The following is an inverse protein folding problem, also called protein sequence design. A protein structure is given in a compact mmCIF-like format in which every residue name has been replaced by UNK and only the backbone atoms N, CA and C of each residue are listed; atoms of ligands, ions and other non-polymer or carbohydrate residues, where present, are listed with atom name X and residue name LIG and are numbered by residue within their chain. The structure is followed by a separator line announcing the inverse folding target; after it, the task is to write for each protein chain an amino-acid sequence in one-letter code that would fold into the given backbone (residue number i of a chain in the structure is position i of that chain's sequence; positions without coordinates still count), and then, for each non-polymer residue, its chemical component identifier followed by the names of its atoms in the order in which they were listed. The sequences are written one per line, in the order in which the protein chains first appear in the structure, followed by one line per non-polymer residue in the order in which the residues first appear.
data_IF_441190101925
#
_entry.id   IF_441190101925
#
_cell.length_a   1.000
_cell.length_b   1.000
_cell.length_c   1.000
_cell.angle_alpha   90.00
_cell.angle_beta   90.00
_cell.angle_gamma   90.00
#
_symmetry.space_group_name_H-M   'P 1'
#
loop_
_entity.id
_entity.type
_entity.pdbx_description
1 polymer ?
#
# COMPACT_ATOMS: atom_id res chain seq x y z
N UNK A 1 46.69 12.03 51.48
CA UNK A 1 45.53 11.36 51.47
C UNK A 1 44.55 11.68 49.89
N UNK A 2 45.26 11.31 49.09
CA UNK A 2 44.30 11.36 48.22
C UNK A 2 42.99 10.73 47.69
N UNK A 3 42.17 11.18 47.18
CA UNK A 3 40.70 10.50 47.08
C UNK A 3 40.79 10.08 45.57
N UNK A 4 40.84 9.11 44.48
CA UNK A 4 40.59 8.80 43.05
C UNK A 4 39.32 8.76 43.23
N UNK A 5 38.75 9.33 42.48
CA UNK A 5 36.96 9.46 41.39
C UNK A 5 37.03 8.36 40.72
N UNK A 6 36.48 7.35 40.90
CA UNK A 6 36.25 6.28 39.48
C UNK A 6 35.20 6.46 39.12
N UNK A 7 35.17 7.54 38.02
CA UNK A 7 34.30 7.70 36.80
C UNK A 7 33.52 6.34 36.26
N UNK A 8 32.78 5.80 36.63
CA UNK A 8 31.95 4.58 36.02
C UNK A 8 31.62 5.14 34.61
N UNK A 9 32.40 5.27 33.78
CA UNK A 9 31.27 5.22 31.88
C UNK A 9 30.48 4.21 32.41
N UNK A 10 29.02 4.55 32.07
CA UNK A 10 27.50 4.05 31.53
C UNK A 10 27.45 4.29 30.46
N UNK A 11 27.71 3.00 29.50
CA UNK A 11 27.98 2.65 28.14
C UNK A 11 26.00 2.50 28.15
N UNK A 12 25.40 3.68 27.31
CA UNK A 12 24.29 3.26 26.98
C UNK A 12 24.57 2.55 25.45
N UNK A 13 23.77 1.12 25.90
CA UNK A 13 23.35 0.51 24.98
C UNK A 13 22.18 1.11 23.85
N UNK A 14 22.32 2.13 23.48
CA UNK A 14 21.62 2.35 22.44
C UNK A 14 20.70 0.96 21.79
N UNK A 15 19.71 0.73 22.08
CA UNK A 15 18.99 -0.27 21.17
C UNK A 15 18.45 0.46 20.12
N UNK A 16 19.16 -0.11 18.64
CA UNK A 16 18.60 0.22 17.56
C UNK A 16 17.63 -0.09 17.24
N UNK A 17 16.44 -0.07 17.67
CA UNK A 17 15.76 -0.45 17.11
C UNK A 17 15.19 -0.37 15.71
N UNK A 18 15.23 -1.38 14.93
CA UNK A 18 15.18 -1.50 13.67
C UNK A 18 13.83 -0.84 12.98
N UNK A 19 13.79 -0.08 12.28
CA UNK A 19 13.08 0.95 11.90
C UNK A 19 12.30 -0.06 11.04
N UNK A 20 10.72 -0.03 11.21
CA UNK A 20 9.80 -0.66 10.37
C UNK A 20 9.65 -0.01 8.96
N UNK A 21 10.16 -0.82 7.83
CA UNK A 21 9.97 0.31 6.58
C UNK A 21 8.28 0.31 6.00
N UNK A 22 8.01 1.20 5.65
CA UNK A 22 7.06 2.04 4.94
C UNK A 22 6.82 2.70 3.69
N UNK A 23 6.02 2.42 2.77
CA UNK A 23 5.79 2.63 1.72
C UNK A 23 5.07 4.55 1.99
N UNK A 24 6.38 5.45 1.44
CA UNK A 24 6.54 6.61 1.86
C UNK A 24 7.14 7.71 0.56
N UNK A 25 6.78 8.87 0.45
CA UNK A 25 7.12 9.73 -0.09
C UNK A 25 8.41 10.91 0.92
N UNK A 26 8.95 11.17 0.66
CA UNK A 26 10.22 11.74 1.67
C UNK A 26 9.92 13.16 1.03
N UNK A 27 9.62 13.20 -0.13
CA UNK A 27 10.00 15.06 -0.81
C UNK A 27 8.67 15.22 -1.50
N UNK A 28 7.65 16.77 -1.33
CA UNK A 28 6.82 16.47 -1.55
C UNK A 28 6.62 17.34 -2.81
N UNK A 29 7.72 16.86 -3.78
CA UNK A 29 7.54 17.14 -5.32
C UNK A 29 7.69 15.94 -5.97
N UNK A 30 8.19 14.79 -5.28
CA UNK A 30 7.50 13.35 -5.82
C UNK A 30 6.43 12.78 -5.49
N UNK A 31 6.04 12.71 -6.69
CA UNK A 31 4.67 12.75 -7.27
C UNK A 31 4.50 11.36 -7.97
N UNK A 32 2.74 10.95 -7.96
CA UNK A 32 2.59 9.93 -8.71
C UNK A 32 3.53 8.72 -8.76
N UNK A 33 3.91 8.06 -7.48
CA UNK A 33 4.80 6.91 -6.92
C UNK A 33 3.76 5.47 -7.79
N UNK A 34 3.92 4.49 -8.42
CA UNK A 34 3.40 3.72 -8.38
C UNK A 34 4.58 2.30 -8.52
N UNK A 35 4.15 1.09 -8.32
CA UNK A 35 4.93 -0.05 -8.38
C UNK A 35 4.49 -1.54 -8.75
N UNK A 36 4.42 -1.71 -9.84
CA UNK A 36 3.01 -2.79 -10.14
C UNK A 36 4.39 -3.99 -11.22
N UNK A 37 3.25 -5.09 -11.01
CA UNK A 37 4.44 -6.19 -11.45
C UNK A 37 3.92 -5.97 -13.53
N UNK A 38 5.06 -5.81 -13.95
CA UNK A 38 5.13 -5.60 -15.73
C UNK A 38 4.68 -4.55 -15.72
N UNK A 39 4.25 -3.75 -15.33
CA UNK A 39 3.53 -2.29 -15.60
C UNK A 39 2.56 -2.28 -15.74
N UNK A 40 1.28 -3.40 -14.99
CA UNK A 40 0.39 -3.29 -15.09
C UNK A 40 -0.53 -2.91 -14.57
N UNK A 41 -1.21 -1.64 -14.39
CA UNK A 41 -1.91 -1.06 -13.43
C UNK A 41 -2.37 -2.05 -12.72
N UNK A 42 -2.77 -1.46 -11.17
CA UNK A 42 -3.98 -1.90 -10.17
C UNK A 42 -2.47 -3.30 -10.15
N UNK A 43 -2.18 -4.26 -10.62
CA UNK A 43 -1.04 -5.28 -10.19
C UNK A 43 -0.42 -5.22 -9.36
N UNK A 44 -0.27 -5.87 -8.28
CA UNK A 44 0.26 -5.73 -7.05
C UNK A 44 1.69 -6.28 -6.93
N UNK A 45 3.06 -5.79 -6.48
CA UNK A 45 3.88 -5.99 -6.42
C UNK A 45 4.56 -7.07 -5.44
N UNK A 46 3.77 -8.20 -6.40
CA UNK A 46 4.28 -9.22 -5.59
C UNK A 46 4.82 -10.75 -7.32
N UNK A 47 5.87 -10.51 -6.80
CA UNK A 47 7.21 -11.59 -7.62
C UNK A 47 6.54 -12.74 -7.66
N UNK A 48 6.96 -13.70 -8.69
CA UNK A 48 6.85 -14.97 -7.90
C UNK A 48 8.72 -15.29 -8.11
N UNK A 49 9.44 -16.07 -7.16
CA UNK A 49 10.55 -16.67 -7.24
C UNK A 49 10.86 -17.43 -8.38
N UNK A 50 12.10 -17.06 -9.39
CA UNK A 50 12.50 -17.88 -10.20
C UNK A 50 11.71 -17.54 -11.53
N UNK A 51 10.59 -16.82 -11.28
CA UNK A 51 9.71 -16.33 -12.89
C UNK A 51 10.58 -14.90 -13.58
N UNK A 52 9.97 -14.94 -14.36
CA UNK A 52 10.87 -13.78 -15.44
C UNK A 52 9.91 -12.48 -15.03
N UNK A 53 8.43 -12.12 -14.35
CA UNK A 53 8.01 -11.36 -13.90
C UNK A 53 9.04 -10.04 -13.47
N UNK A 54 8.79 -8.80 -13.66
CA UNK A 54 9.40 -7.58 -13.25
C UNK A 54 8.62 -6.49 -12.71
N UNK A 55 9.14 -6.37 -11.63
CA UNK A 55 8.54 -4.78 -11.22
C UNK A 55 8.78 -3.23 -11.58
N UNK A 56 7.70 -2.44 -12.31
CA UNK A 56 8.22 -1.51 -13.10
C UNK A 56 7.80 -0.64 -11.80
N UNK A 57 9.12 -0.04 -11.44
CA UNK A 57 8.93 1.76 -10.73
C UNK A 57 8.26 3.00 -11.42
N UNK A 58 7.51 3.08 -10.87
CA UNK A 58 7.27 5.05 -11.93
C UNK A 58 7.27 5.82 -10.90
N UNK A 59 7.95 6.99 -11.05
CA UNK A 59 7.36 8.33 -10.31
C UNK A 59 7.78 9.46 -11.47
N UNK A 60 6.80 10.91 -10.54
CA UNK A 60 7.33 12.09 -11.15
C UNK A 60 7.92 12.63 -10.22
N UNK A 61 8.72 13.92 -10.72
CA UNK A 61 9.51 14.75 -9.59
C UNK A 61 9.14 16.21 -10.44
N UNK A 62 8.06 17.03 -9.81
CA UNK A 62 7.78 18.28 -9.88
C UNK A 62 9.18 18.99 -10.07
N UNK A 63 8.91 20.00 -11.79
CA UNK A 63 10.17 20.79 -11.92
C UNK A 63 10.37 20.19 -13.50
N UNK A 64 11.24 21.21 -14.47
CA UNK A 64 11.78 20.89 -15.55
C UNK A 64 12.87 19.95 -15.63
N UNK A 65 13.52 20.54 -14.46
CA UNK A 65 15.17 19.51 -14.07
C UNK A 65 15.36 18.41 -14.33
N UNK A 66 16.50 17.90 -15.04
CA UNK A 66 16.55 16.68 -14.92
C UNK A 66 17.92 16.53 -13.74
N UNK A 67 17.37 15.33 -13.03
CA UNK A 67 17.89 14.55 -12.00
C UNK A 67 18.39 13.55 -11.88
N UNK A 68 19.82 12.83 -11.70
CA UNK A 68 20.09 11.65 -10.83
C UNK A 68 19.88 10.84 -10.38
N UNK A 69 18.99 9.67 -10.06
CA UNK A 69 18.51 8.80 -9.25
C UNK A 69 19.45 7.40 -9.12
N UNK A 70 19.36 6.92 -8.07
CA UNK A 70 19.53 5.50 -8.15
C UNK A 70 18.27 4.84 -7.09
N UNK A 71 18.54 3.54 -7.55
CA UNK A 71 17.72 3.18 -6.73
C UNK A 71 18.47 1.45 -5.68
N UNK A 72 17.90 0.89 -4.54
CA UNK A 72 18.78 -0.05 -3.37
C UNK A 72 17.84 -0.80 -3.09
N UNK A 73 17.74 -2.12 -3.22
CA UNK A 73 17.07 -3.40 -2.82
C UNK A 73 17.71 -3.33 -1.82
N UNK A 74 16.63 -3.78 -0.36
CA UNK A 74 17.37 -4.81 0.88
C UNK A 74 16.06 -5.50 1.12
N UNK A 75 16.62 -6.56 1.64
CA UNK A 75 15.67 -7.35 2.25
C UNK A 75 14.90 -6.53 3.68
N UNK A 76 13.95 -7.47 3.81
CA UNK A 76 12.76 -7.45 5.08
C UNK A 76 12.62 -9.03 5.69
N UNK A 77 12.71 -8.66 7.09
CA UNK A 77 11.56 -9.87 7.57
C UNK A 77 10.04 -9.47 7.64
N UNK A 78 9.16 -10.64 8.20
CA UNK A 78 7.76 -10.72 7.75
C UNK A 78 6.98 -9.51 8.48
N UNK A 79 7.88 -8.67 9.28
CA UNK A 79 7.62 -7.35 10.30
C UNK A 79 7.98 -6.33 9.14
N UNK A 80 8.64 -5.97 8.17
CA UNK A 80 9.34 -5.45 7.42
C UNK A 80 9.99 -4.29 7.99
N UNK A 81 11.08 -4.68 8.62
CA UNK A 81 12.67 -5.15 9.25
C UNK A 81 13.39 -5.12 8.52
N UNK A 82 14.30 -4.10 7.98
CA UNK A 82 15.12 -4.32 7.16
C UNK A 82 16.19 -5.33 7.65
N UNK A 83 16.59 -6.95 7.40
CA UNK A 83 17.42 -7.67 8.18
C UNK A 83 18.84 -7.34 7.52
N UNK A 84 19.52 -7.92 8.51
CA UNK A 84 21.02 -8.35 8.76
C UNK A 84 21.91 -9.25 7.15
N UNK A 85 21.14 -9.55 6.61
CA UNK A 85 21.42 -9.98 5.08
C UNK A 85 22.39 -9.34 4.32
N UNK A 86 23.75 -9.85 4.01
CA UNK A 86 24.38 -9.66 2.77
C UNK A 86 23.63 -9.85 1.11
N UNK A 87 23.93 -8.69 0.71
CA UNK A 87 22.91 -8.75 -0.64
C UNK A 87 23.47 -9.73 -1.60
N UNK A 88 24.43 -10.46 -1.80
CA UNK A 88 24.65 -11.83 -1.88
C UNK A 88 23.71 -13.31 -1.64
N UNK A 89 23.54 -12.99 -0.47
CA UNK A 89 22.71 -13.48 0.20
C UNK A 89 20.95 -14.11 -0.30
N UNK A 90 20.28 -12.52 -0.86
CA UNK A 90 18.83 -12.51 -1.09
C UNK A 90 19.31 -12.08 -2.93
N UNK A 91 20.35 -11.63 -3.54
CA UNK A 91 20.11 -11.72 -4.64
C UNK A 91 21.55 -11.89 -5.75
N UNK A 92 21.32 -12.20 -7.05
CA UNK A 92 22.73 -12.72 -7.68
C UNK A 92 22.52 -11.11 -8.87
N UNK A 93 23.48 -10.78 -8.66
CA UNK A 93 23.59 -9.69 -9.83
C UNK A 93 23.83 -8.19 -8.73
N UNK A 94 23.02 -7.06 -9.14
CA UNK A 94 23.60 -5.95 -8.64
C UNK A 94 22.08 -6.13 -7.73
N UNK A 95 22.16 -5.07 -6.20
CA UNK A 95 20.80 -4.32 -5.78
C UNK A 95 20.82 -3.32 -6.00
N UNK A 96 21.04 -2.80 -6.29
CA UNK A 96 21.32 -1.25 -6.49
C UNK A 96 21.83 -0.68 -8.05
N UNK A 97 21.64 -0.14 -8.87
CA UNK A 97 21.43 0.27 -10.18
C UNK A 97 20.78 2.29 -10.19
N UNK A 98 21.61 2.83 -11.39
CA UNK A 98 21.18 4.20 -11.30
C UNK A 98 19.61 4.42 -12.10
N UNK A 99 18.80 4.87 -12.00
CA UNK A 99 17.79 5.36 -13.12
C UNK A 99 17.81 6.29 -13.81
N UNK A 100 18.05 5.36 -15.00
CA UNK A 100 18.35 5.94 -16.46
C UNK A 100 17.29 6.42 -17.28
N UNK A 101 16.33 5.78 -17.02
CA UNK A 101 15.05 6.21 -18.22
C UNK A 101 13.94 6.97 -17.52
N UNK A 102 13.71 8.12 -18.16
CA UNK A 102 13.42 9.38 -17.91
C UNK A 102 12.72 10.28 -19.32
N UNK A 103 11.64 10.86 -18.71
CA UNK A 103 10.77 11.93 -19.94
C UNK A 103 10.10 12.67 -19.10
N UNK A 104 10.76 14.37 -19.75
CA UNK A 104 10.33 15.30 -19.14
C UNK A 104 8.64 15.34 -19.85
N UNK A 105 7.69 16.00 -18.85
CA UNK A 105 6.35 16.47 -19.78
C UNK A 105 6.44 17.24 -21.03
N UNK A 106 5.28 17.06 -21.45
CA UNK A 106 4.97 18.05 -22.49
C UNK A 106 3.63 18.34 -22.55
N UNK A 107 3.34 19.55 -23.00
CA UNK A 107 2.25 20.64 -22.99
C UNK A 107 1.14 20.64 -21.74
N UNK A 108 1.96 19.92 -20.68
CA UNK A 108 1.26 20.36 -19.08
C UNK A 108 1.24 21.88 -18.63
N UNK A 109 0.62 22.53 -17.52
CA UNK A 109 0.78 23.56 -17.31
C UNK A 109 1.57 23.10 -16.19
N UNK A 110 1.94 22.18 -15.55
CA UNK A 110 2.97 21.39 -14.20
C UNK A 110 3.56 20.77 -14.89
N UNK A 111 5.24 21.22 -14.93
CA UNK A 111 6.02 20.80 -15.31
C UNK A 111 6.62 19.52 -14.61
N UNK A 112 7.12 18.69 -14.93
CA UNK A 112 7.56 16.71 -14.22
C UNK A 112 8.62 16.22 -15.29
N UNK A 113 9.25 15.86 -14.44
CA UNK A 113 9.81 14.42 -15.01
C UNK A 113 9.87 12.95 -15.09
N UNK A 114 9.12 12.53 -15.60
CA UNK A 114 8.68 11.10 -15.39
C UNK A 114 9.39 9.87 -15.33
N UNK A 115 10.43 9.71 -14.29
CA UNK A 115 11.05 8.57 -13.81
C UNK A 115 10.46 6.72 -13.77
N UNK A 116 11.49 6.33 -14.32
CA UNK A 116 11.41 4.71 -14.66
C UNK A 116 12.04 4.04 -14.36
N UNK A 117 11.84 2.76 -13.85
CA UNK A 117 13.02 1.72 -13.79
C UNK A 117 12.25 0.33 -13.91
N UNK A 118 13.05 -1.06 -14.30
CA UNK A 118 12.72 -2.56 -13.88
C UNK A 118 13.03 -2.43 -12.59
N UNK A 119 12.66 -3.61 -11.78
CA UNK A 119 13.12 -4.14 -10.63
C UNK A 119 12.66 -5.76 -10.57
N UNK A 120 13.87 -6.77 -10.65
CA UNK A 120 15.12 -6.91 -10.74
C UNK A 120 16.01 -5.66 -11.96
N UNK A 121 16.85 -5.28 -12.14
CA UNK A 121 17.12 -5.47 -13.54
C UNK A 121 17.30 -6.54 -14.25
N UNK A 122 17.86 -6.44 -15.52
CA UNK A 122 17.69 -7.56 -16.56
C UNK A 122 19.15 -8.74 -16.31
N UNK A 123 20.06 -8.05 -15.12
CA UNK A 123 21.04 -9.00 -15.06
C UNK A 123 21.08 -9.48 -13.25
N UNK A 124 20.35 -8.87 -12.77
CA UNK A 124 20.04 -9.40 -11.22
C UNK A 124 18.20 -10.27 -11.24
N UNK A 125 18.99 -10.97 -9.82
CA UNK A 125 17.71 -11.97 -9.80
C UNK A 125 17.63 -12.02 -8.56
N UNK A 126 16.62 -12.53 -7.68
CA UNK A 126 16.09 -12.73 -7.02
C UNK A 126 16.51 -14.10 -6.35
N UNK A 127 17.20 -14.47 -5.17
CA UNK A 127 17.77 -16.15 -4.85
C UNK A 127 16.83 -16.72 -3.46
N UNK A 128 16.02 -15.40 -2.87
CA UNK A 128 15.10 -16.05 -1.81
C UNK A 128 14.42 -15.09 -1.53
N UNK A 129 12.75 -16.13 -1.06
CA UNK A 129 11.72 -15.23 -0.81
C UNK A 129 11.14 -14.16 0.08
N UNK A 130 10.92 -13.58 0.43
CA UNK A 130 10.21 -12.56 1.31
C UNK A 130 9.98 -11.25 1.06
N UNK A 131 9.92 -10.50 2.11
CA UNK A 131 9.77 -9.17 1.75
C UNK A 131 10.70 -8.49 1.29
N UNK A 132 10.70 -7.43 0.29
CA UNK A 132 11.54 -6.36 -0.08
C UNK A 132 11.14 -5.00 0.12
N UNK A 133 12.52 -3.70 0.15
CA UNK A 133 11.94 -2.41 -0.43
C UNK A 133 13.07 -2.23 -1.24
N UNK A 134 12.38 -1.31 -2.36
CA UNK A 134 13.04 -0.40 -3.24
C UNK A 134 13.28 0.79 -2.77
N UNK A 135 14.45 1.23 -2.40
CA UNK A 135 14.66 3.19 -1.68
C UNK A 135 15.47 3.88 -2.85
N UNK A 136 15.15 4.75 -3.71
CA UNK A 136 15.29 5.56 -4.37
C UNK A 136 15.90 6.88 -3.76
N UNK A 137 17.15 7.45 -4.03
CA UNK A 137 17.85 8.23 -3.76
C UNK A 137 18.52 9.40 -4.73
N UNK A 138 18.86 10.31 -4.34
CA UNK A 138 20.21 11.13 -5.09
C UNK A 138 21.00 10.42 -5.99
N UNK A 139 21.46 10.15 -6.59
CA UNK A 139 22.56 9.87 -7.01
C UNK A 139 24.03 9.93 -6.13
N UNK A 140 24.17 11.01 -5.48
CA UNK A 140 25.67 11.84 -4.76
C UNK A 140 25.14 12.04 -3.43
N UNK A 141 24.30 11.15 -3.16
CA UNK A 141 23.29 11.80 -1.98
C UNK A 141 22.62 10.61 -1.19
N UNK A 142 22.81 9.49 -0.99
CA UNK A 142 22.74 8.33 -0.54
C UNK A 142 21.61 8.32 0.79
N UNK A 143 22.13 9.80 1.12
CA UNK A 143 21.37 9.75 2.56
C UNK A 143 19.71 10.54 2.40
N UNK A 144 19.72 11.72 0.97
CA UNK A 144 18.43 12.14 0.59
C UNK A 144 17.58 10.94 0.23
N UNK A 145 17.34 10.24 0.72
CA UNK A 145 15.98 9.44 0.22
C UNK A 145 14.41 10.09 -0.38
N UNK A 146 14.76 9.79 -1.67
CA UNK A 146 13.21 10.45 -2.59
C UNK A 146 12.24 9.71 -1.71
N UNK A 147 12.19 8.28 -1.74
CA UNK A 147 11.35 7.05 -1.70
C UNK A 147 11.29 5.70 -1.26
N UNK A 148 9.96 5.52 -0.83
CA UNK A 148 10.72 3.70 -0.34
C UNK A 148 9.42 3.21 -0.83
N UNK A 149 9.33 1.81 -1.48
CA UNK A 149 8.19 1.09 -1.85
C UNK A 149 8.92 -0.30 -1.57
N UNK A 150 7.42 -1.04 -0.48
CA UNK A 150 7.57 -2.56 -0.33
C UNK A 150 7.11 -3.09 -1.68
N UNK A 151 7.43 -4.29 -1.49
CA UNK A 151 7.11 -5.67 -2.42
C UNK A 151 7.33 -7.04 -1.79
N UNK A 152 6.88 -7.96 -2.34
CA UNK A 152 6.88 -9.36 -2.02
C UNK A 152 7.36 -10.17 -3.13
N UNK A 153 8.74 -11.19 -2.78
CA UNK A 153 9.02 -12.29 -3.58
C UNK A 153 8.07 -13.94 -2.74
N UNK A 154 7.32 -14.67 -3.84
CA UNK A 154 6.74 -15.64 -3.15
C UNK A 154 7.74 -16.85 -3.87
N UNK A 155 8.05 -17.79 -2.85
CA UNK A 155 8.18 -18.96 -3.18
C UNK A 155 7.59 -19.74 -4.08
N UNK A 156 6.23 -19.81 -3.29
CA UNK A 156 5.06 -20.86 -4.13
C UNK A 156 5.28 -22.00 -3.02
N UNK A 157 5.68 -22.42 -2.71
CA UNK A 157 5.94 -23.98 -2.23
C UNK A 157 4.56 -24.69 -1.25
N UNK A 158 3.44 -23.54 -0.81
CA UNK A 158 2.40 -23.64 -0.28
C UNK A 158 1.61 -22.78 -1.45
N UNK A 159 -0.12 -23.47 -1.18
CA UNK A 159 -1.23 -22.69 -2.06
C UNK A 159 -1.92 -22.36 -0.48
N UNK A 160 -2.47 -20.69 -0.49
CA UNK A 160 -3.31 -20.49 0.28
C UNK A 160 -4.52 -20.70 -0.06
N UNK A 161 -5.48 -21.35 0.49
CA UNK A 161 -7.22 -21.25 -0.32
C UNK A 161 -7.64 -20.25 0.59
N UNK A 162 -8.02 -18.77 0.18
CA UNK A 162 -8.78 -17.96 0.69
C UNK A 162 -10.21 -18.05 0.02
N UNK A 163 -11.66 -18.09 1.53
CA UNK A 163 -12.74 -18.35 1.38
C UNK A 163 -13.25 -17.53 2.17
N UNK A 164 -14.52 -16.88 1.74
CA UNK A 164 -14.99 -15.50 2.68
C UNK A 164 -16.40 -16.09 2.74
N UNK A 165 -16.81 -15.93 3.75
CA UNK A 165 -18.13 -16.54 4.42
C UNK A 165 -18.69 -15.31 5.27
N UNK A 166 -19.86 -15.91 6.38
CA UNK A 166 -20.03 -15.33 7.01
C UNK A 166 -19.76 -15.65 8.20
N UNK A 167 -19.47 -14.54 9.13
CA UNK A 167 -18.73 -14.76 10.61
C UNK A 167 -19.30 -15.95 11.59
N UNK A 168 -18.52 -16.44 12.38
CA UNK A 168 -18.48 -17.50 13.07
C UNK A 168 -18.91 -17.46 14.23
N UNK A 169 -19.40 -16.46 14.32
CA UNK A 169 -20.30 -16.00 15.97
C UNK A 169 -22.04 -15.84 15.44
N UNK A 170 -22.13 -15.65 14.03
CA UNK A 170 -22.66 -14.97 13.64
C UNK A 170 -23.39 -13.84 14.49
N UNK A 171 -22.75 -12.80 14.79
CA UNK A 171 -22.61 -11.62 15.30
C UNK A 171 -22.67 -10.62 13.81
N UNK A 172 -23.59 -9.49 14.04
CA UNK A 172 -23.51 -8.62 12.72
C UNK A 172 -22.89 -9.06 11.35
N UNK A 173 -24.24 -10.08 11.05
CA UNK A 173 -23.64 -11.14 9.64
C UNK A 173 -24.04 -10.25 8.18
N UNK A 174 -24.93 -8.59 8.87
CA UNK A 174 -24.88 -8.14 7.38
C UNK A 174 -23.84 -6.95 6.91
N UNK A 175 -22.72 -6.80 8.38
CA UNK A 175 -21.52 -5.86 8.06
C UNK A 175 -20.80 -6.41 8.17
N UNK A 176 -20.33 -7.85 8.24
CA UNK A 176 -18.60 -8.32 8.33
C UNK A 176 -18.56 -9.18 7.75
N UNK A 177 -17.53 -9.92 7.57
CA UNK A 177 -16.84 -11.21 6.72
C UNK A 177 -16.02 -11.68 7.56
N UNK A 178 -16.16 -13.18 7.43
CA UNK A 178 -15.12 -13.40 7.71
C UNK A 178 -13.86 -14.80 6.53
N UNK A 179 -12.84 -14.41 6.67
CA UNK A 179 -11.79 -14.43 5.75
C UNK A 179 -11.09 -16.13 6.41
N UNK A 180 -11.29 -17.01 6.09
CA UNK A 180 -11.16 -18.39 6.04
C UNK A 180 -9.39 -18.45 4.93
N UNK A 181 -8.37 -19.25 5.97
CA UNK A 181 -7.21 -19.50 5.33
C UNK A 181 -6.65 -21.00 5.36
N UNK A 182 -6.72 -21.60 4.13
CA UNK A 182 -6.34 -23.22 4.46
C UNK A 182 -5.24 -23.52 3.47
N UNK A 183 -3.98 -23.86 4.06
CA UNK A 183 -2.93 -24.05 3.83
C UNK A 183 -2.23 -25.61 3.27
N UNK A 184 -2.35 -25.83 1.68
CA UNK A 184 -2.02 -26.50 0.94
C UNK A 184 -0.92 -26.95 0.70
N UNK A 185 -0.74 -27.67 0.51
CA UNK A 185 0.98 -27.93 -0.62
C UNK A 185 0.52 -28.38 -1.87
N UNK A 186 1.80 -27.66 -2.44
CA UNK A 186 1.85 -26.86 -4.10
C UNK A 186 2.08 -28.19 -4.35
N UNK A 187 2.11 -29.24 -5.09
CA UNK A 187 2.61 -30.32 -5.78
C UNK A 187 3.38 -29.66 -7.32
N UNK A 188 3.25 -28.87 -7.77
CA UNK A 188 3.54 -28.30 -8.95
C UNK A 188 5.19 -27.41 -8.78
N UNK A 189 5.24 -27.29 -7.41
CA UNK A 189 6.50 -26.81 -6.63
C UNK A 189 8.03 -27.21 -6.54
N UNK A 190 8.73 -26.84 -6.95
CA UNK A 190 10.27 -27.94 -7.91
C UNK A 190 10.76 -27.49 -6.80
N UNK A 191 11.10 -26.28 -5.73
CA UNK A 191 12.44 -25.71 -4.87
C UNK A 191 12.19 -26.53 -3.63
N UNK A 192 12.91 -25.78 -2.76
CA UNK A 192 13.41 -26.07 -1.20
C UNK A 192 12.19 -26.86 -0.64
N UNK A 193 11.85 -28.03 -0.30
CA UNK A 193 10.49 -28.55 0.42
C UNK A 193 10.31 -27.58 1.89
N UNK A 194 9.39 -27.41 1.98
CA UNK A 194 8.75 -27.65 3.30
C UNK A 194 8.77 -29.10 4.28
N UNK A 195 9.73 -28.94 5.76
CA UNK A 195 9.43 -30.30 6.29
C UNK A 195 7.73 -30.79 5.85
N UNK A 196 7.82 -31.96 6.30
CA UNK A 196 6.80 -33.21 5.89
C UNK A 196 5.41 -32.62 6.57
N UNK A 197 6.28 -32.64 8.32
CA UNK A 197 4.85 -32.17 9.32
C UNK A 197 5.35 -30.71 9.33
N UNK A 198 4.24 -30.44 9.16
CA UNK A 198 4.25 -28.70 9.35
C UNK A 198 3.55 -28.66 10.78
N UNK A 199 4.89 -27.37 11.44
CA UNK A 199 4.27 -27.26 12.40
C UNK A 199 3.37 -25.69 12.69
N UNK A 200 2.42 -25.37 13.27
CA UNK A 200 1.44 -24.12 12.93
C UNK A 200 2.64 -22.64 13.94
N UNK A 201 3.46 -23.46 14.63
CA UNK A 201 3.92 -22.54 15.42
C UNK A 201 5.12 -21.59 14.53
N UNK A 202 5.35 -22.43 13.14
CA UNK A 202 6.76 -21.55 12.31
C UNK A 202 5.53 -20.64 11.41
N UNK A 203 4.62 -20.49 11.24
CA UNK A 203 4.05 -20.12 10.52
C UNK A 203 3.68 -18.44 10.75
N UNK A 204 3.36 -17.72 10.03
CA UNK A 204 2.59 -16.16 10.34
C UNK A 204 2.15 -15.79 8.85
N UNK A 205 0.58 -15.75 9.64
CA UNK A 205 -0.40 -15.84 8.34
C UNK A 205 -0.96 -14.43 8.15
N UNK A 206 -0.98 -13.95 7.44
CA UNK A 206 -1.46 -12.21 7.38
C UNK A 206 -2.17 -11.68 6.36
N UNK A 207 -3.63 -11.06 6.49
CA UNK A 207 -4.26 -10.83 5.86
C UNK A 207 -4.43 -9.22 5.91
N UNK A 208 -4.41 -8.94 4.53
CA UNK A 208 -4.99 -7.38 4.21
C UNK A 208 -5.95 -7.56 3.22
N UNK A 209 -7.25 -6.43 3.55
CA UNK A 209 -7.96 -6.18 3.30
C UNK A 209 -7.93 -4.74 2.21
N UNK A 210 -8.57 -5.05 0.55
CA UNK A 210 -7.89 -4.46 -0.39
C UNK A 210 -6.75 -3.89 -0.59
N UNK A 211 -6.17 -2.34 0.03
CA UNK A 211 -4.42 -1.77 -0.25
C UNK A 211 -4.34 -1.67 0.74
N UNK A 212 -5.31 -1.48 1.97
CA UNK A 212 -5.37 -1.30 3.84
C UNK A 212 -4.22 -1.46 4.01
N UNK A 213 -3.28 -0.78 4.93
CA UNK A 213 -2.28 -1.61 5.77
C UNK A 213 -2.48 -1.22 7.43
N UNK A 214 -3.15 -0.43 7.63
CA UNK A 214 -3.61 -0.05 9.03
C UNK A 214 -4.42 -1.04 9.57
N UNK A 215 -5.59 -1.95 8.50
CA UNK A 215 -6.11 -3.11 9.38
C UNK A 215 -5.82 -4.65 8.83
N UNK A 216 -4.66 -4.75 8.09
CA UNK A 216 -4.05 -6.07 8.40
C UNK A 216 -3.99 -7.01 9.49
N UNK A 217 -4.46 -8.15 9.46
CA UNK A 217 -4.31 -8.95 10.99
C UNK A 217 -3.34 -10.10 10.24
N UNK A 218 -2.78 -10.59 11.68
CA UNK A 218 -2.65 -11.97 11.95
C UNK A 218 -3.14 -13.00 12.48
N UNK A 219 -3.65 -13.53 11.78
CA UNK A 219 -4.44 -14.91 11.78
C UNK A 219 -3.84 -15.99 12.87
N UNK A 220 -4.58 -16.23 13.70
CA UNK A 220 -4.03 -17.38 14.56
C UNK A 220 -4.70 -18.56 14.48
N UNK A 221 -3.93 -19.68 14.28
CA UNK A 221 -3.75 -21.00 14.26
C UNK A 221 -5.04 -21.64 14.45
N UNK A 222 -6.24 -21.97 13.71
CA UNK A 222 -7.32 -22.69 13.94
C UNK A 222 -7.88 -24.10 13.98
N UNK A 223 -6.71 -24.88 13.87
CA UNK A 223 -6.62 -26.22 13.84
C UNK A 223 -6.29 -27.08 12.59
N UNK A 224 -5.94 -28.20 12.67
CA UNK A 224 -5.84 -29.43 11.44
C UNK A 224 -7.32 -29.78 10.96
N UNK A 225 -7.55 -29.66 9.46
CA UNK A 225 -8.83 -30.88 9.10
C UNK A 225 -8.32 -31.62 7.71
N UNK A 226 -8.12 -32.73 7.85
CA UNK A 226 -7.62 -33.76 6.61
C UNK A 226 -6.53 -33.21 6.75
N UNK A 227 -5.58 -33.58 7.72
CA UNK A 227 -4.33 -33.02 7.89
C UNK A 227 -3.21 -31.38 6.95
N UNK A 228 -4.29 -30.57 6.77
CA UNK A 228 -4.66 -29.17 6.18
C UNK A 228 -4.60 -28.44 7.64
N UNK A 229 -3.54 -27.64 7.61
CA UNK A 229 -3.56 -26.20 8.12
C UNK A 229 -4.39 -25.13 8.13
N UNK A 230 -5.18 -24.79 8.82
CA UNK A 230 -6.66 -24.07 8.39
C UNK A 230 -6.56 -23.05 9.63
N UNK A 231 -6.59 -21.50 9.09
CA UNK A 231 -6.77 -20.40 10.20
C UNK A 231 -8.24 -19.76 10.06
N UNK A 232 -8.62 -20.31 10.90
CA UNK A 232 -10.45 -19.62 10.44
C UNK A 232 -10.91 -19.66 12.56
N UNK A 233 -12.03 -18.96 12.00
CA UNK A 233 -12.98 -19.15 13.48
C UNK A 233 -12.49 -18.39 14.53
N UNK A 234 -12.08 -17.09 14.47
CA UNK A 234 -11.15 -16.27 15.41
C UNK A 234 -11.62 -14.92 15.27
N UNK A 235 -11.43 -14.43 15.83
CA UNK A 235 -11.75 -12.77 16.40
C UNK A 235 -11.46 -11.66 15.26
N UNK A 236 -9.75 -12.56 14.75
CA UNK A 236 -8.86 -11.83 13.93
C UNK A 236 -9.36 -12.28 12.07
N UNK A 237 -10.20 -13.36 12.16
CA UNK A 237 -10.38 -13.73 10.92
C UNK A 237 -11.56 -12.80 10.10
N UNK A 238 -12.49 -11.77 11.13
CA UNK A 238 -13.71 -11.04 10.89
C UNK A 238 -13.26 -9.71 10.68
N UNK A 239 -13.67 -9.16 9.29
CA UNK A 239 -13.35 -8.14 9.08
C UNK A 239 -14.53 -7.54 8.58
N UNK A 240 -14.43 -5.90 8.72
CA UNK A 240 -15.28 -5.51 8.29
C UNK A 240 -16.07 -5.07 6.82
N UNK A 241 -17.54 -5.14 6.87
CA UNK A 241 -18.04 -5.50 5.16
C UNK A 241 -17.28 -3.62 4.45
N UNK A 242 -17.14 -3.06 5.16
CA UNK A 242 -17.03 -1.88 4.44
C UNK A 242 -18.09 -1.44 3.25
N UNK A 243 -18.04 -0.08 2.41
CA UNK A 243 -19.22 -0.06 1.11
C UNK A 243 -18.35 0.53 0.47
N UNK A 244 -18.67 0.63 -1.03
CA UNK A 244 -18.55 0.78 -1.99
C UNK A 244 -17.70 1.82 -2.21
N UNK A 245 -16.72 1.82 -2.93
CA UNK A 245 -15.29 2.99 -2.69
C UNK A 245 -15.93 4.15 -3.95
N UNK A 246 -15.93 5.22 -3.12
CA UNK A 246 -16.67 6.52 -3.94
C UNK A 246 -15.29 6.59 -5.19
N UNK A 247 -15.48 7.38 -6.02
CA UNK A 247 -14.69 7.67 -7.09
C UNK A 247 -14.96 9.19 -7.34
N UNK A 248 -13.89 9.25 -8.66
CA UNK A 248 -13.88 11.03 -9.30
C UNK A 248 -12.80 10.46 -10.18
N UNK A 249 -13.22 11.27 -11.47
CA UNK A 249 -12.69 11.39 -12.96
C UNK A 249 -12.41 12.87 -13.23
N UNK A 250 -11.19 13.35 -13.17
CA UNK A 250 -9.94 14.26 -13.66
C UNK A 250 -9.10 14.17 -15.18
N UNK A 251 -9.75 12.66 -15.93
CA UNK A 251 -8.80 12.31 -17.37
C UNK A 251 -9.05 13.47 -18.20
N UNK A 252 -10.39 14.47 -17.85
CA UNK A 252 -10.53 15.33 -18.98
C UNK A 252 -10.61 16.70 -18.15
N UNK A 253 -9.40 17.56 -18.45
CA UNK A 253 -9.44 18.92 -17.81
C UNK A 253 -10.73 20.10 -18.68
N UNK A 254 -10.71 19.75 -19.41
CA UNK A 254 -11.71 20.61 -20.28
C UNK A 254 -13.64 20.24 -19.92
N UNK A 255 -13.44 19.72 -19.78
CA UNK A 255 -15.09 18.81 -19.16
C UNK A 255 -15.07 18.09 -17.84
N UNK A 256 -16.25 19.01 -16.70
CA UNK A 256 -16.35 17.57 -15.69
C UNK A 256 -16.95 16.49 -16.05
N UNK A 257 -15.92 15.51 -15.26
CA UNK A 257 -16.52 14.08 -15.64
C UNK A 257 -16.83 13.58 -14.17
N UNK A 258 -16.67 12.74 -14.12
CA UNK A 258 -17.81 12.04 -13.07
C UNK A 258 -17.29 12.46 -11.43
N UNK A 259 -18.49 12.90 -11.05
CA UNK A 259 -18.03 13.67 -9.09
C UNK A 259 -17.68 14.34 -9.15
N UNK A 260 -17.13 15.05 -10.76
CA UNK A 260 -16.52 16.62 -10.52
C UNK A 260 -17.66 17.21 -10.71
N UNK A 261 -17.60 18.76 -10.46
CA UNK A 261 -18.91 19.87 -10.38
C UNK A 261 -18.35 20.54 -11.33
N UNK A 262 -16.98 20.93 -11.22
CA UNK A 262 -15.88 22.17 -11.71
C UNK A 262 -14.41 21.84 -12.31
N UNK A 263 -13.72 21.99 -13.38
CA UNK A 263 -12.73 22.52 -13.27
C UNK A 263 -11.79 23.66 -14.10
N UNK A 264 -11.10 24.38 -13.42
CA UNK A 264 -10.74 25.61 -14.17
C UNK A 264 -9.12 25.69 -13.70
N UNK A 265 -8.89 26.73 -15.10
CA UNK A 265 -7.80 26.77 -14.79
C UNK A 265 -7.71 28.62 -13.94
N UNK A 266 -6.41 28.27 -12.78
CA UNK A 266 -6.57 29.20 -12.24
C UNK A 266 -4.80 30.03 -12.21
N UNK A 267 -4.20 30.96 -12.45
CA UNK A 267 -2.86 31.38 -12.15
C UNK A 267 -1.85 30.17 -12.68
N UNK A 268 -2.22 29.61 -13.37
CA UNK A 268 -1.22 28.53 -14.21
C UNK A 268 -1.34 27.15 -13.27
N UNK A 269 -2.26 26.93 -13.09
CA UNK A 269 -2.75 25.68 -11.91
C UNK A 269 -4.39 25.26 -12.42
N UNK A 270 -4.21 24.05 -12.49
CA UNK A 270 -5.86 23.23 -12.59
C UNK A 270 -6.45 23.16 -11.04
N UNK A 271 -7.60 23.47 -11.22
CA UNK A 271 -8.04 23.23 -10.03
C UNK A 271 -9.85 22.48 -10.26
N UNK A 272 -10.00 21.35 -10.09
CA UNK A 272 -10.75 20.82 -9.48
C UNK A 272 -12.00 20.41 -8.47
N UNK A 273 -12.98 20.46 -8.75
CA UNK A 273 -14.41 21.08 -7.09
C UNK A 273 -14.94 19.51 -7.81
N UNK A 274 -14.63 18.58 -6.44
CA UNK A 274 -15.67 17.17 -6.24
C UNK A 274 -16.81 18.02 -5.83
N UNK A 275 -17.79 17.06 -6.53
CA UNK A 275 -19.47 17.31 -5.96
C UNK A 275 -19.13 17.02 -4.31
N UNK A 276 -19.96 17.75 -3.23
CA UNK A 276 -19.69 17.69 -1.56
C UNK A 276 -20.12 16.23 -1.36
N UNK A 277 -19.15 15.47 -0.57
CA UNK A 277 -19.26 14.10 0.03
C UNK A 277 -20.39 14.22 0.97
N UNK A 278 -20.84 13.14 0.96
CA UNK A 278 -22.03 12.85 1.86
C UNK A 278 -21.50 11.84 3.12
N UNK A 279 -22.55 12.09 4.48
CA UNK A 279 -22.42 10.66 5.53
C UNK A 279 -23.53 9.58 4.84
N UNK A 280 -22.73 8.27 4.57
CA UNK A 280 -23.28 7.13 4.08
C UNK A 280 -23.33 6.33 4.83
N UNK A 281 -23.16 6.21 6.42
CA UNK A 281 -23.49 5.28 7.22
C UNK A 281 -24.79 4.54 7.48
N UNK A 282 -25.81 5.41 6.91
CA UNK A 282 -27.10 5.16 7.49
C UNK A 282 -27.58 4.50 5.89
N UNK A 283 -26.71 4.94 4.89
CA UNK A 283 -27.66 4.32 3.74
C UNK A 283 -27.27 2.73 3.02
N UNK A 284 -28.38 2.25 2.34
CA UNK A 284 -28.66 1.17 1.99
C UNK A 284 -27.45 1.04 0.89
N UNK A 285 -26.85 -0.39 0.92
CA UNK A 285 -26.13 -0.72 -0.03
C UNK A 285 -26.09 -0.43 -1.78
N UNK A 286 -25.27 0.30 -2.49
CA UNK A 286 -25.57 0.14 -3.68
C UNK A 286 -23.80 -0.69 -4.11
N UNK A 287 -24.18 -1.72 -5.54
CA UNK A 287 -23.07 -2.10 -6.19
C UNK A 287 -22.49 -0.93 -7.52
N UNK A 288 -21.88 -0.44 -7.13
CA UNK A 288 -20.98 0.20 -8.52
C UNK A 288 -19.66 -0.52 -8.72
N UNK A 289 -19.54 -0.96 -9.79
CA UNK A 289 -17.50 -1.65 -10.05
C UNK A 289 -16.40 -0.15 -10.15
N UNK A 290 -15.83 -0.38 -9.08
CA UNK A 290 -14.87 0.41 -9.15
C UNK A 290 -13.21 0.02 -8.77
N UNK A 291 -12.41 0.90 -8.45
CA UNK A 291 -10.81 0.16 -8.34
C UNK A 291 -10.90 -0.61 -7.06
N UNK A 292 -11.66 -0.46 -6.27
CA UNK A 292 -11.23 -0.73 -4.95
C UNK A 292 -10.21 0.08 -3.97
N UNK A 293 -10.43 1.43 -4.85
CA UNK A 293 -9.12 1.92 -3.91
C UNK A 293 -8.29 2.86 -4.67
N UNK A 294 -8.23 1.26 -5.84
CA UNK A 294 -6.94 1.95 -6.98
C UNK A 294 -6.94 3.05 -7.37
N UNK A 295 -5.75 3.31 -8.21
CA UNK A 295 -6.04 4.17 -9.13
C UNK A 295 -5.48 4.46 -10.50
N UNK A 296 -6.51 5.19 -11.65
CA UNK A 296 -5.63 5.13 -13.15
C UNK A 296 -4.94 6.18 -13.76
N UNK A 297 -3.81 6.31 -13.88
CA UNK A 297 -3.50 7.24 -14.64
C UNK A 297 -3.79 7.64 -16.01
N UNK A 298 -4.76 8.40 -16.67
CA UNK A 298 -5.26 8.75 -17.50
C UNK A 298 -5.73 10.17 -18.16
N UNK A 299 -5.60 10.55 -19.68
CA UNK A 299 -5.74 11.39 -20.48
C UNK A 299 -6.90 11.52 -21.88
N UNK A 300 -8.15 12.08 -21.77
CA UNK A 300 -9.02 11.79 -22.96
C UNK A 300 -8.34 12.25 -23.80
N UNK A 301 -7.82 13.21 -24.28
CA UNK A 301 -7.64 14.07 -25.52
C UNK A 301 -5.77 13.86 -25.57
N UNK A 302 -5.09 13.04 -25.17
CA UNK A 302 -3.80 12.75 -25.34
C UNK A 302 -3.47 11.19 -25.51
N UNK A 303 -2.31 11.16 -25.81
CA UNK A 303 -1.49 9.93 -26.50
C UNK A 303 -0.87 8.97 -25.66
N UNK A 304 -0.02 10.32 -24.82
CA UNK A 304 0.99 9.60 -24.28
C UNK A 304 0.73 10.07 -22.37
N UNK A 305 -0.57 9.00 -21.67
CA UNK A 305 -0.24 9.83 -20.21
C UNK A 305 0.36 9.56 -19.80
N UNK A 306 1.98 9.34 -19.70
CA UNK A 306 2.94 9.07 -18.50
C UNK A 306 3.38 10.64 -18.72
N UNK A 307 3.54 11.62 -19.98
CA UNK A 307 3.68 12.43 -20.00
C UNK A 307 3.42 14.14 -20.17
N UNK A 308 2.03 13.50 -21.05
CA UNK A 308 1.13 14.59 -21.38
C UNK A 308 0.01 14.56 -19.97
N UNK A 309 -0.22 13.95 -19.35
CA UNK A 309 -0.99 14.25 -18.07
C UNK A 309 -0.81 14.98 -16.87
N UNK A 310 -1.81 16.09 -16.99
CA UNK A 310 -1.63 17.36 -15.95
C UNK A 310 -1.82 17.10 -14.36
N UNK A 311 -0.98 18.17 -14.09
CA UNK A 311 -1.37 17.86 -12.37
C UNK A 311 -2.73 19.01 -11.69
N UNK A 312 -3.55 18.56 -11.28
CA UNK A 312 -4.60 19.02 -11.07
C UNK A 312 -4.85 19.16 -9.18
N UNK A 313 -5.21 20.50 -8.23
CA UNK A 313 -5.66 20.62 -7.53
C UNK A 313 -7.04 20.23 -7.54
N UNK A 314 -6.75 18.76 -6.48
CA UNK A 314 -8.66 18.08 -6.16
C UNK A 314 -8.86 18.44 -5.02
N UNK A 315 -10.11 19.72 -4.93
CA UNK A 315 -10.65 20.13 -3.64
C UNK A 315 -11.77 18.65 -3.56
N UNK A 316 -11.75 18.54 -1.97
CA UNK A 316 -12.81 17.65 -0.88
C UNK A 316 -13.31 17.89 -0.25
N UNK A 317 -14.78 18.47 -0.69
CA UNK A 317 -15.67 18.70 1.03
C UNK A 317 -16.71 17.58 1.27
N UNK A 318 -16.82 17.95 2.50
CA UNK A 318 -17.70 16.48 3.67
C UNK A 318 -18.31 17.51 4.40
N UNK A 319 -19.77 18.17 3.78
CA UNK A 319 -19.97 19.29 4.62
C UNK A 319 -20.79 18.28 6.07
N UNK A 320 -20.44 19.40 7.13
CA UNK A 320 -20.73 18.20 8.07
C UNK A 320 -21.14 19.96 9.48
N UNK A 321 -22.16 19.89 10.52
CA UNK A 321 -22.78 20.79 11.20
C UNK A 321 -21.43 21.23 12.45
N UNK A 322 -20.97 20.49 12.87
CA UNK A 322 -19.88 20.06 13.73
C UNK A 322 -18.88 19.42 13.56
N UNK A 323 -17.76 19.49 14.40
CA UNK A 323 -16.38 18.78 13.84
C UNK A 323 -16.32 17.36 15.23
N UNK A 324 -15.71 15.96 14.54
CA UNK A 324 -16.08 15.06 15.22
C UNK A 324 -14.64 15.52 16.52
N UNK A 325 -15.10 15.17 17.65
CA UNK A 325 -14.60 15.96 18.75
C UNK A 325 -13.45 14.70 18.96
N UNK A 326 -13.50 13.82 18.99
CA UNK A 326 -12.83 12.31 19.53
C UNK A 326 -12.22 11.64 18.05
N UNK A 327 -11.35 12.43 17.29
CA UNK A 327 -11.16 11.57 16.11
C UNK A 327 -10.85 12.45 14.89
N UNK A 328 -10.30 11.89 14.15
CA UNK A 328 -10.10 12.59 12.34
C UNK A 328 -10.41 11.64 11.28
N UNK A 329 -10.70 13.03 10.37
CA UNK A 329 -11.51 11.90 9.08
C UNK A 329 -9.64 11.80 8.20
N UNK A 330 -10.04 11.02 7.51
CA UNK A 330 -9.12 10.67 6.20
C UNK A 330 -9.75 10.62 4.91
N UNK A 331 -8.92 11.00 3.68
CA UNK A 331 -9.71 10.34 2.51
C UNK A 331 -8.48 9.24 2.18
N UNK A 332 -8.87 7.90 2.11
CA UNK A 332 -8.09 6.99 1.52
C UNK A 332 -7.76 5.90 0.59
N UNK A 333 -7.17 5.80 -0.02
CA UNK A 333 -7.01 5.24 -1.30
C UNK A 333 -5.37 5.20 -1.69
N UNK A 334 -5.25 4.76 -2.75
CA UNK A 334 -4.06 4.28 -3.92
C UNK A 334 -3.15 6.30 -3.71
N UNK A 335 -4.53 7.05 -3.86
CA UNK A 335 -4.40 7.98 -3.70
C UNK A 335 -3.49 9.13 -2.89
N UNK A 336 -3.52 8.77 -1.82
CA UNK A 336 -3.12 8.85 -0.50
C UNK A 336 -2.23 7.82 0.01
N UNK A 337 -1.51 6.98 -0.46
CA UNK A 337 -0.42 5.56 -0.84
C UNK A 337 -1.17 4.51 0.51
N UNK A 338 -2.54 4.47 0.66
CA UNK A 338 -3.18 4.36 2.16
C UNK A 338 -2.81 4.60 3.58
N UNK A 339 -2.40 5.88 3.29
CA UNK A 339 -2.15 6.50 4.69
C UNK A 339 -2.89 6.91 5.67
N UNK A 340 -2.87 7.47 7.03
CA UNK A 340 -3.12 7.73 7.92
C UNK A 340 -2.53 8.66 8.49
N UNK A 341 -2.16 9.86 7.61
CA UNK A 341 -1.03 10.52 8.39
C UNK A 341 -1.83 12.56 7.56
N UNK A 342 -1.28 13.08 7.97
CA UNK A 342 -1.49 14.48 7.77
C UNK A 342 -1.88 14.78 5.73
N UNK A 343 -1.14 14.15 5.42
CA UNK A 343 -1.27 14.25 3.64
C UNK A 343 -2.95 13.93 3.25
N UNK A 344 -3.19 13.08 4.27
CA UNK A 344 -4.63 12.16 3.90
C UNK A 344 -5.89 12.93 5.01
N UNK A 345 -5.26 13.35 6.34
CA UNK A 345 -6.38 13.92 6.80
C UNK A 345 -7.36 15.46 6.23
N UNK A 346 -8.52 14.97 6.46
CA UNK A 346 -9.42 16.39 6.16
C UNK A 346 -9.64 17.02 7.70
N UNK A 347 -9.51 18.87 7.35
CA UNK A 347 -9.55 19.74 8.45
C UNK A 347 -10.91 19.77 8.48
N UNK A 348 -11.26 20.93 9.13
CA UNK A 348 -12.76 21.30 9.58
C UNK A 348 -12.51 22.79 9.58
N UNK A 349 -13.51 22.98 8.71
CA UNK A 349 -13.33 24.44 8.18
C UNK A 349 -14.89 25.22 9.32
N UNK A 350 -14.84 25.80 10.32
CA UNK A 350 -16.00 26.49 10.97
C UNK A 350 -16.94 27.22 9.82
N UNK A 351 -16.50 27.76 9.33
CA UNK A 351 -16.63 28.85 8.55
C UNK A 351 -18.07 28.46 7.67
N UNK A 352 -17.58 27.18 6.51
CA UNK A 352 -18.44 26.69 5.79
C UNK A 352 -18.95 25.17 6.56
N UNK A 353 -18.77 25.39 7.66
CA UNK A 353 -19.33 24.19 8.08
C UNK A 353 -19.24 22.59 7.76
N UNK A 354 -17.33 22.67 7.29
CA UNK A 354 -17.27 20.79 6.02
C UNK A 354 -15.80 20.93 6.71
N UNK A 355 -15.80 19.30 6.36
CA UNK A 355 -14.15 19.01 6.74
C UNK A 355 -13.54 19.01 5.02
N UNK A 356 -12.47 19.49 4.64
CA UNK A 356 -12.01 19.92 3.64
C UNK A 356 -10.27 19.14 3.32
N UNK A 357 -10.40 18.53 2.54
CA UNK A 357 -8.71 18.29 1.90
C UNK A 357 -8.33 19.12 0.61
N UNK A 358 -7.30 19.14 -0.09
CA UNK A 358 -6.58 19.22 -1.19
C UNK A 358 -5.47 18.32 -1.65
N UNK A 359 -5.43 17.81 -2.69
CA UNK A 359 -4.49 16.89 -3.10
C UNK A 359 -4.15 17.36 -4.64
N UNK A 360 -3.09 17.47 -5.07
CA UNK A 360 -2.70 17.42 -6.26
C UNK A 360 -2.20 16.15 -6.65
N UNK A 361 -3.00 15.56 -7.70
CA UNK A 361 -3.26 14.58 -8.40
C UNK A 361 -2.82 14.94 -9.64
N UNK A 362 -2.24 13.88 -10.47
CA UNK A 362 -2.13 13.51 -11.81
C UNK A 362 -3.49 13.00 -12.54
N UNK A 363 -3.70 13.73 -13.88
CA UNK A 363 -5.02 13.97 -14.37
C UNK A 363 -5.30 11.94 -14.46
N UNK A 364 -6.27 11.50 -14.41
CA UNK A 364 -6.80 9.94 -14.07
C UNK A 364 -8.00 9.76 -13.26
N UNK A 365 -8.31 8.58 -13.14
CA UNK A 365 -9.85 7.84 -12.29
C UNK A 365 -8.82 7.48 -10.84
N UNK A 366 -9.99 7.73 -9.75
CA UNK A 366 -8.85 8.01 -8.65
C UNK A 366 -10.93 6.88 -8.06
N UNK A 367 -10.29 5.98 -7.23
CA UNK A 367 -10.88 5.11 -6.15
C UNK A 367 -10.64 5.58 -4.50
N UNK A 368 -11.66 6.34 -3.71
CA UNK A 368 -10.97 6.02 -2.54
C UNK A 368 -12.57 5.88 -1.55
N UNK A 369 -11.80 5.77 0.03
CA UNK A 369 -13.07 6.12 0.70
C UNK A 369 -12.56 7.27 1.93
N UNK A 370 -13.45 7.04 2.87
CA UNK A 370 -13.55 8.27 3.83
C UNK A 370 -13.26 7.11 5.53
N UNK A 371 -12.49 7.63 5.80
CA UNK A 371 -12.29 6.48 7.60
C UNK A 371 -12.07 7.36 8.48
N UNK A 372 -13.12 7.41 9.21
CA UNK A 372 -13.08 7.98 10.91
C UNK A 372 -11.55 7.34 12.04
N UNK A 373 -10.68 7.75 12.30
CA UNK A 373 -9.67 7.38 13.06
C UNK A 373 -9.92 8.13 14.28
N UNK A 374 -10.14 7.13 15.27
CA UNK A 374 -10.27 7.63 16.56
C UNK A 374 -9.12 7.99 17.40
N UNK A 375 -8.92 9.10 18.40
CA UNK A 375 -7.94 9.95 19.41
C UNK A 375 -7.29 8.36 19.56
N UNK A 376 -5.95 8.30 19.47
CA UNK A 376 -5.02 7.36 19.87
C UNK A 376 -5.31 6.18 19.11
N UNK A 377 -6.12 5.83 18.37
CA UNK A 377 -5.93 4.51 17.75
C UNK A 377 -5.32 4.64 16.38
N UNK A 378 -4.35 3.86 15.65
CA UNK A 378 -4.14 3.49 14.23
C UNK A 378 -4.68 3.14 13.15
N UNK A 379 -5.77 2.31 13.68
CA UNK A 379 -6.63 1.63 12.84
C UNK A 379 -8.23 2.69 12.51
N UNK A 380 -8.53 3.31 11.01
CA UNK A 380 -9.62 4.06 10.41
C UNK A 380 -10.91 3.28 10.72
N UNK A 381 -11.90 3.26 11.02
CA UNK A 381 -13.19 2.96 11.11
C UNK A 381 -13.87 3.27 9.69
N UNK A 382 -14.59 2.40 9.00
CA UNK A 382 -15.53 2.27 7.80
C UNK A 382 -16.79 2.84 8.32
N UNK A 383 -17.49 2.13 9.10
CA UNK A 383 -19.11 2.52 9.62
C UNK A 383 -19.21 3.65 9.80
N UNK A 384 -18.32 5.10 10.43
CA UNK A 384 -18.57 6.13 10.92
C UNK A 384 -19.37 6.99 9.39
N UNK A 385 -18.91 6.65 8.50
CA UNK A 385 -19.05 8.13 7.31
C UNK A 385 -19.36 6.91 6.00
N UNK A 386 -19.31 5.60 6.01
CA UNK A 386 -19.41 5.01 4.86
C UNK A 386 -20.56 3.88 5.09
N UNK A 387 -20.51 3.22 6.44
CA UNK A 387 -21.34 2.02 6.99
C UNK A 387 -20.21 1.02 6.27
N UNK A 388 -21.08 -0.09 6.84
CA UNK A 388 -20.62 -1.45 6.78
C UNK A 388 -21.97 -2.18 6.13
N UNK A 389 -21.24 -2.73 5.22
CA UNK A 389 -22.58 -4.49 4.34
C UNK A 389 -21.48 -5.43 3.83
N UNK A 390 -22.05 -6.59 3.86
CA UNK A 390 -21.57 -7.92 3.71
C UNK A 390 -21.48 -7.81 2.43
N UNK A 391 -22.15 -7.00 1.63
CA UNK A 391 -22.57 -7.47 -0.11
C UNK A 391 -21.08 -7.06 -0.81
N UNK A 392 -20.61 -6.06 0.07
CA UNK A 392 -19.11 -5.34 -0.55
C UNK A 392 -17.89 -6.51 -0.90
N UNK A 393 -17.82 -6.31 -2.57
CA UNK A 393 -17.07 -6.93 -2.92
C UNK A 393 -15.08 -6.81 -2.74
N UNK A 394 -15.00 -6.87 -1.42
CA UNK A 394 -13.83 -6.68 -0.90
C UNK A 394 -12.60 -7.53 -1.58
N UNK A 395 -11.08 -7.16 -1.91
CA UNK A 395 -10.27 -7.93 -2.06
C UNK A 395 -9.39 -8.54 -0.76
N UNK A 396 -9.31 -9.38 -0.89
CA UNK A 396 -8.64 -9.79 0.51
C UNK A 396 -7.48 -10.96 0.34
N UNK A 397 -6.15 -10.49 0.16
CA UNK A 397 -4.93 -11.03 0.06
C UNK A 397 -4.48 -11.44 1.65
N UNK A 398 -3.50 -12.45 0.97
CA UNK A 398 -3.13 -13.26 2.19
C UNK A 398 -1.73 -13.37 2.19
N UNK A 399 -0.96 -13.46 2.82
CA UNK A 399 0.61 -13.42 2.72
C UNK A 399 1.54 -14.59 4.05
N UNK A 400 1.59 -15.76 3.35
CA UNK A 400 1.85 -16.96 4.41
C UNK A 400 3.58 -16.85 4.94
N UNK A 401 3.98 -16.62 5.85
CA UNK A 401 5.56 -16.24 5.96
C UNK A 401 5.97 -17.73 6.87
N UNK A 402 6.74 -18.23 6.71
CA UNK A 402 7.28 -19.93 7.43
C UNK A 402 8.80 -19.23 7.25
N UNK A 403 9.02 -19.82 9.37
CA UNK A 403 10.62 -19.86 9.83
C UNK A 403 10.89 -21.10 10.60
N UNK A 404 11.39 -22.11 10.30
CA UNK A 404 11.52 -22.89 11.01
C UNK A 404 12.86 -22.75 11.72
N UNK A 405 13.03 -23.56 12.57
CA UNK A 405 13.98 -23.84 13.56
C UNK A 405 15.67 -23.52 12.88
N UNK A 406 15.95 -23.93 12.04
CA UNK A 406 17.49 -23.28 10.97
C UNK A 406 17.14 -22.37 10.06
N UNK A 407 16.43 -21.69 10.03
CA UNK A 407 15.64 -21.17 8.86
C UNK A 407 16.46 -19.40 9.40
N UNK A 408 17.27 -18.84 8.28
CA UNK A 408 17.68 -17.20 8.75
C UNK A 408 17.23 -16.02 8.33
N UNK A 409 16.04 -16.22 7.64
CA UNK A 409 15.15 -15.26 7.43
C UNK A 409 13.35 -16.01 7.63
N UNK A 410 12.72 -14.71 7.00
CA UNK A 410 11.34 -15.14 7.01
C UNK A 410 10.65 -15.89 5.49
N UNK A 411 10.79 -16.67 5.26
CA UNK A 411 10.16 -17.12 3.82
C UNK A 411 8.68 -17.12 3.30
N UNK A 412 8.65 -16.03 1.93
CA UNK A 412 7.34 -15.72 1.88
C UNK A 412 6.64 -17.86 1.13
N UNK A 413 5.95 -18.28 1.73
CA UNK A 413 6.32 -19.94 1.21
C UNK A 413 4.68 -19.71 0.45
N UNK A 414 3.39 -19.13 0.69
CA UNK A 414 2.32 -18.31 -0.40
C UNK A 414 1.78 -17.10 -0.43
N UNK A 415 0.94 -16.88 -1.38
CA UNK A 415 0.53 -15.85 -1.43
C UNK A 415 -0.76 -16.12 -1.76
N UNK A 416 -2.01 -15.47 -1.46
CA UNK A 416 -3.33 -16.23 -1.34
C UNK A 416 -4.22 -14.96 -1.92
N UNK A 417 -5.41 -15.01 -2.48
CA UNK A 417 -6.63 -14.11 -2.92
C UNK A 417 -8.08 -15.08 -3.07
N UNK A 418 -8.48 -13.93 -2.36
CA UNK A 418 -10.06 -14.49 -2.46
C UNK A 418 -10.59 -13.89 -4.16
#
# INVERSE_FOLDING_TARGET
MFMALCAMAVSCCECVYAQVVTDSNWREDVKTVTLYKNGVEGERPVLVLGSEDRLLLRFDVLGAEVEGYRYKIQHCDSRWQVDEMEPYEYMNGFEEGPINNYNSSFTTLTDYVNYYEYIPSQYSQFLISGNYVVTVTRQNEPDNVLLTRRFCVVEGSLKADVSVGVPYDNVSIFERREVDVALKENRDYRGSMLPPTLNPAYFRVVVQQNGRTDNMRELPFGGYESGVLCYRHKNENVFEGGNTFRYFDISNIRTAMYNVVQIEEYGGEWYAMLRPLEDRSGKSFITEQTLNGGMKVNVWDRTNKQTEADYVYVNFMLPMRSPFMNGSVHVVGELTQWKLDEGSRMEYDPEMQAYRLRLMLKQGYYAYQLLFVPKGESCGLTETLEGNHYEMPNDYRVYVYYRGLNDRYDRLVAYGKN
#
